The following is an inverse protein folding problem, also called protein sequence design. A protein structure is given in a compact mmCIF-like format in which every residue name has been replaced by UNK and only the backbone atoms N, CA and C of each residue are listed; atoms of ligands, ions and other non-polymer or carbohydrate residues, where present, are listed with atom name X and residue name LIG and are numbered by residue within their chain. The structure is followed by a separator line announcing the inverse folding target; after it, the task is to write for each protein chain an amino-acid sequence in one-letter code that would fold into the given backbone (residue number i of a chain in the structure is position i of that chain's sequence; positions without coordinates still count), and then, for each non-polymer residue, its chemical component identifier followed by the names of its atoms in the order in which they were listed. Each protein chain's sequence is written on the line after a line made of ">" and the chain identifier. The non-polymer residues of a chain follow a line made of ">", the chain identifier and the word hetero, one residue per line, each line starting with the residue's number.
data_IF_143053505762
#
_entry.id   IF_143053505762
#
_cell.length_a   1.000
_cell.length_b   1.000
_cell.length_c   1.000
_cell.angle_alpha   90.00
_cell.angle_beta   90.00
_cell.angle_gamma   90.00
#
_symmetry.space_group_name_H-M   'P 1'
#
loop_
_entity.id
_entity.type
_entity.pdbx_description
1 polymer ?
#
# COMPACT_ATOMS: atom_id res chain seq x y z
N UNK A 1 -5.88 2.14 -2.38
CA UNK A 1 -5.25 0.88 -2.95
C UNK A 1 -6.39 0.19 -2.08
N UNK A 2 -7.19 -0.97 -3.00
CA UNK A 2 -7.89 -2.02 -3.03
C UNK A 2 -7.73 -3.19 -2.96
N UNK A 3 -8.06 -4.60 -1.87
CA UNK A 3 -7.54 -5.68 -2.32
C UNK A 3 -8.35 -6.39 -2.51
N UNK A 4 -8.14 -7.56 -3.44
CA UNK A 4 -8.77 -8.87 -3.99
C UNK A 4 -9.54 -9.57 -3.09
N UNK A 5 -9.32 -9.31 -1.70
CA UNK A 5 -10.00 -10.52 -1.38
C UNK A 5 -9.58 -10.19 0.77
N UNK A 6 -10.57 -10.28 1.43
CA UNK A 6 -10.39 -9.61 2.89
C UNK A 6 -9.03 -10.59 3.62
N UNK A 7 -9.15 -11.96 3.21
CA UNK A 7 -7.70 -12.73 3.62
C UNK A 7 -6.36 -12.21 3.26
N UNK A 8 -6.03 -11.32 1.73
CA UNK A 8 -4.83 -10.79 1.62
C UNK A 8 -5.05 -9.59 2.26
N UNK A 9 -5.70 -9.14 2.33
CA UNK A 9 -6.11 -7.18 3.32
C UNK A 9 -6.18 -7.70 4.60
N UNK A 10 -6.14 -8.72 5.24
CA UNK A 10 -5.75 -9.27 6.93
C UNK A 10 -4.91 -9.46 6.82
N UNK A 11 -4.07 -10.03 6.34
CA UNK A 11 -2.58 -10.80 5.96
C UNK A 11 -1.95 -9.05 6.04
N UNK A 12 -1.97 -8.32 4.88
CA UNK A 12 -1.76 -7.12 4.53
C UNK A 12 -1.68 -6.71 6.00
N UNK A 13 -2.58 -6.16 6.56
CA UNK A 13 -2.44 -5.34 7.46
C UNK A 13 -1.98 -5.86 8.69
N UNK A 14 -2.01 -7.17 9.20
CA UNK A 14 -1.24 -7.98 10.25
C UNK A 14 0.63 -8.09 10.14
N UNK A 15 0.73 -7.74 8.67
CA UNK A 15 2.17 -8.16 8.77
C UNK A 15 2.55 -6.74 8.16
N UNK A 16 1.69 -5.58 8.61
CA UNK A 16 1.87 -4.00 8.25
C UNK A 16 2.74 -3.74 6.88
N UNK A 17 2.77 -4.44 5.72
CA UNK A 17 3.41 -4.78 4.43
C UNK A 17 3.05 -3.50 3.75
N UNK A 18 2.42 -2.40 3.95
CA UNK A 18 2.01 -1.39 3.81
C UNK A 18 2.96 -0.11 4.57
N UNK A 19 4.28 -0.17 4.95
CA UNK A 19 4.88 0.75 5.72
C UNK A 19 5.08 2.34 5.16
N UNK A 20 5.40 3.12 5.97
CA UNK A 20 6.12 4.32 5.37
C UNK A 20 7.19 3.72 4.44
N UNK A 21 8.37 3.14 5.42
CA UNK A 21 9.40 2.64 4.57
C UNK A 21 9.38 2.48 2.83
N UNK A 22 8.39 1.61 2.49
CA UNK A 22 8.15 0.88 1.29
C UNK A 22 7.48 2.04 0.55
N UNK A 23 6.36 2.54 1.34
CA UNK A 23 5.83 4.17 0.34
C UNK A 23 6.73 5.04 -0.42
N UNK A 24 8.07 5.03 0.97
CA UNK A 24 8.62 6.10 0.72
C UNK A 24 10.10 6.07 -0.46
N UNK A 25 10.07 4.54 -0.52
CA UNK A 25 10.57 4.11 -1.48
C UNK A 25 9.85 4.08 -3.27
N UNK A 26 8.82 3.88 -2.50
CA UNK A 26 8.42 3.36 -4.33
C UNK A 26 7.61 4.60 -4.73
N UNK A 27 7.36 5.95 -3.95
CA UNK A 27 7.32 7.06 -4.39
C UNK A 27 8.25 8.35 -4.43
N UNK A 28 10.15 7.79 -4.13
CA UNK A 28 10.90 8.25 -4.08
C UNK A 28 10.91 9.69 -2.66
N UNK A 29 10.52 9.46 -2.05
CA UNK A 29 10.57 10.44 -0.88
C UNK A 29 11.13 9.79 0.53
N UNK A 30 11.20 10.88 1.14
CA UNK A 30 11.49 10.70 2.50
C UNK A 30 10.39 9.96 3.48
N UNK A 31 10.64 8.99 4.75
CA UNK A 31 9.62 8.74 5.52
C UNK A 31 9.03 10.10 5.79
N UNK A 32 9.00 10.74 6.22
CA UNK A 32 8.45 11.94 6.91
C UNK A 32 7.80 12.68 5.73
N UNK A 33 8.13 12.21 4.62
CA UNK A 33 6.85 13.05 3.76
C UNK A 33 5.47 12.21 3.64
N UNK A 34 4.98 10.88 4.57
CA UNK A 34 4.30 10.00 4.59
C UNK A 34 3.58 10.34 6.25
N UNK A 35 2.36 10.95 5.88
CA UNK A 35 1.60 11.82 6.93
C UNK A 35 0.66 10.63 7.45
N UNK A 36 -0.01 9.61 6.47
CA UNK A 36 -1.26 8.86 7.24
C UNK A 36 -0.80 7.81 6.44
N UNK A 37 -0.97 6.34 7.02
CA UNK A 37 -1.19 5.19 6.53
C UNK A 37 -2.81 4.67 7.26
N UNK A 38 -3.80 4.75 6.41
CA UNK A 38 -5.30 4.08 7.36
C UNK A 38 -5.57 2.32 6.79
N UNK A 39 -5.74 1.94 7.08
CA UNK A 39 -6.88 0.36 6.86
C UNK A 39 -8.14 0.88 6.91
N UNK A 40 -8.75 0.84 5.78
CA UNK A 40 -10.21 1.41 5.71
C UNK A 40 -10.96 -0.06 5.73
N UNK A 41 -11.32 -1.05 6.80
CA UNK A 41 -11.56 -2.70 6.76
C UNK A 41 -12.53 -2.59 5.83
N UNK A 42 -14.16 -2.14 5.72
CA UNK A 42 -14.94 -1.72 5.27
C UNK A 42 -15.10 -2.20 3.88
N UNK A 43 -13.68 -1.55 3.35
CA UNK A 43 -13.59 -1.28 2.05
C UNK A 43 -12.52 -1.82 1.55
N UNK A 44 -12.04 -2.88 1.79
CA UNK A 44 -10.58 -3.92 1.91
C UNK A 44 -9.44 -3.32 1.84
N UNK A 45 -9.20 -1.69 1.85
CA UNK A 45 -8.45 -0.73 1.52
C UNK A 45 -7.57 -0.19 2.34
N UNK A 46 -6.57 0.29 1.74
CA UNK A 46 -5.61 0.87 2.39
C UNK A 46 -5.05 2.34 1.65
N UNK A 47 -5.48 3.39 2.36
CA UNK A 47 -5.11 4.89 2.51
C UNK A 47 -3.93 5.36 2.51
N UNK A 48 -3.43 6.19 1.76
CA UNK A 48 -1.83 6.73 2.29
C UNK A 48 -1.83 8.63 2.17
N UNK A 49 -1.83 9.19 3.28
CA UNK A 49 -1.87 10.61 2.91
C UNK A 49 -0.06 10.81 2.82
N UNK A 50 0.38 11.75 1.99
CA UNK A 50 1.30 12.19 1.75
C UNK A 50 2.02 14.05 1.87
N UNK A 51 2.99 14.19 2.36
CA UNK A 51 3.08 16.05 2.49
C UNK A 51 3.18 16.15 0.93
N UNK A 52 2.90 16.98 0.19
CA UNK A 52 3.42 17.61 -0.98
C UNK A 52 4.48 18.30 -1.22
N UNK A 53 5.44 18.47 -2.25
CA UNK A 53 6.59 18.44 -2.16
C UNK A 53 6.68 20.03 -2.51
N UNK A 54 5.12 20.56 -3.34
CA UNK A 54 5.27 22.21 -3.89
C UNK A 54 3.15 22.15 -4.36
N UNK A 55 2.69 23.42 -4.69
CA UNK A 55 1.42 23.80 -5.04
C UNK A 55 1.43 23.09 -6.41
N UNK A 56 0.07 22.15 -6.71
CA UNK A 56 0.22 22.46 -8.37
C UNK A 56 0.98 23.44 -9.58
N UNK A 57 1.62 22.34 -10.43
CA UNK A 57 2.20 23.20 -11.47
C UNK A 57 3.52 23.42 -11.26
N UNK A 58 4.51 23.20 -10.77
CA UNK A 58 5.83 22.86 -10.98
C UNK A 58 6.56 22.11 -12.07
N UNK A 59 7.69 22.39 -12.77
CA UNK A 59 8.52 21.36 -13.61
C UNK A 59 8.99 20.18 -12.69
N UNK A 60 9.19 20.41 -11.61
CA UNK A 60 9.70 19.32 -10.74
C UNK A 60 8.70 18.39 -10.01
N UNK A 61 7.29 18.37 -10.38
CA UNK A 61 6.36 17.75 -10.31
C UNK A 61 6.06 16.22 -10.86
N UNK A 62 6.92 15.47 -10.31
CA UNK A 62 6.43 13.94 -10.82
C UNK A 62 4.81 13.21 -10.50
N UNK A 63 4.26 14.14 -9.71
CA UNK A 63 2.87 13.80 -9.37
C UNK A 63 1.97 14.41 -10.69
N UNK A 64 2.07 14.46 -11.62
CA UNK A 64 1.48 14.55 -12.78
C UNK A 64 0.19 13.41 -13.08
N UNK A 65 -0.56 12.88 -11.71
CA UNK A 65 -1.02 11.78 -11.77
C UNK A 65 -2.26 11.81 -10.24
N UNK A 66 -3.01 12.94 -10.36
CA UNK A 66 -4.17 13.34 -9.87
C UNK A 66 -5.24 12.31 -10.14
N UNK A 67 -5.17 11.32 -11.27
CA UNK A 67 -6.41 10.60 -11.92
C UNK A 67 -5.80 9.58 -12.34
N UNK A 68 -4.31 9.08 -11.89
CA UNK A 68 -4.29 7.42 -12.56
C UNK A 68 -3.19 6.98 -11.57
N UNK A 69 -3.67 6.24 -10.62
CA UNK A 69 -3.07 5.24 -9.65
C UNK A 69 -3.19 3.87 -10.58
N UNK A 70 -3.21 3.78 -11.66
CA UNK A 70 -2.97 2.78 -12.14
C UNK A 70 -1.72 1.70 -12.22
N UNK A 71 -1.15 1.09 -10.96
CA UNK A 71 -0.46 0.02 -10.67
C UNK A 71 0.90 0.32 -11.30
N UNK A 72 2.19 -0.10 -10.59
CA UNK A 72 2.89 -0.69 -10.15
C UNK A 72 2.83 -1.44 -8.92
N UNK A 73 2.13 -1.27 -8.52
CA UNK A 73 1.98 -2.36 -7.47
C UNK A 73 1.17 -4.10 -7.84
N UNK A 74 1.15 -4.45 -8.87
CA UNK A 74 0.75 -6.00 -9.21
C UNK A 74 1.66 -6.65 -9.33
N UNK A 75 3.04 -6.37 -9.54
CA UNK A 75 4.45 -7.14 -9.63
C UNK A 75 5.18 -7.20 -8.56
N UNK A 76 4.87 -6.87 -7.19
CA UNK A 76 4.96 -6.75 -6.01
C UNK A 76 5.35 -8.30 -6.03
N UNK A 77 5.83 -9.57 -6.04
CA UNK A 77 6.38 -10.98 -5.93
C UNK A 77 6.11 -10.82 -4.69
N UNK A 78 5.52 -11.28 -3.25
CA UNK A 78 5.80 -11.67 -2.12
C UNK A 78 5.77 -13.30 -1.84
N UNK A 79 6.89 -13.85 -1.91
CA UNK A 79 7.05 -14.95 -1.11
C UNK A 79 5.74 -15.65 -0.25
N UNK A 80 4.52 -16.22 -0.94
CA UNK A 80 4.01 -17.25 0.22
C UNK A 80 4.45 -18.39 0.54
N UNK A 81 4.44 -18.60 1.86
CA UNK A 81 4.90 -19.06 2.66
C UNK A 81 3.78 -20.37 2.77
N UNK A 82 3.76 -21.59 2.16
CA UNK A 82 2.32 -22.20 2.41
C UNK A 82 2.24 -23.10 3.39
N UNK A 83 1.56 -23.22 4.47
CA UNK A 83 1.24 -23.57 5.36
C UNK A 83 -0.29 -23.50 5.51
N UNK A 84 -1.09 -24.80 5.43
CA UNK A 84 -2.24 -24.82 5.37
C UNK A 84 -2.73 -25.30 6.77
N UNK A 85 -3.33 -24.61 7.56
CA UNK A 85 -3.91 -25.40 9.03
C UNK A 85 -4.35 -26.84 9.18
N UNK A 86 -3.74 -26.92 9.91
CA UNK A 86 -4.00 -28.64 9.92
C UNK A 86 -5.32 -28.73 10.68
N UNK A 87 -6.35 -30.16 9.59
CA UNK A 87 -7.50 -30.16 9.62
C UNK A 87 -7.50 -31.17 10.38
N UNK A 88 -8.16 -30.57 12.04
CA UNK A 88 -8.34 -31.56 13.31
C UNK A 88 -9.66 -32.62 12.70
N UNK A 89 -9.26 -33.74 12.59
CA UNK A 89 -9.70 -35.06 12.10
C UNK A 89 -10.85 -35.31 13.91
N UNK A 90 -11.83 -35.56 14.54
CA UNK A 90 -12.67 -36.29 15.29
C UNK A 90 -13.94 -36.55 14.51
#
# INVERSE_FOLDING_TARGET
>A
MFFRSAAIYAAAKRQRIISEGLIARLYGVTVDRILEIVYYDAALAVKVTMARPASSGSPADTDVYGAQQHMPLADAIVPWSSVPPEEDRS
#
